data_IF_764406443846
#
_entry.id   IF_764406443846
#
_cell.length_a   1.000
_cell.length_b   1.000
_cell.length_c   1.000
_cell.angle_alpha   90.00
_cell.angle_beta   90.00
_cell.angle_gamma   90.00
#
_symmetry.space_group_name_H-M   'P 1'
#
loop_
_entity.id
_entity.type
_entity.pdbx_description
1 polymer ?
#
# COMPACT_ATOMS: atom_id res chain seq x y z
N UNK A 1 5.94 -20.30 -12.76
CA UNK A 1 4.51 -19.86 -12.21
C UNK A 1 3.80 -18.36 -12.20
N UNK A 2 2.91 -17.77 -12.57
CA UNK A 2 2.90 -16.43 -11.87
C UNK A 2 1.49 -16.72 -11.10
N UNK A 3 1.59 -16.32 -9.62
CA UNK A 3 0.28 -15.67 -8.82
C UNK A 3 0.04 -14.69 -8.53
N UNK A 4 -1.31 -14.27 -8.23
CA UNK A 4 -1.82 -13.09 -8.15
C UNK A 4 -2.98 -13.68 -6.62
N UNK A 5 -2.57 -12.86 -5.88
CA UNK A 5 -3.48 -12.47 -4.62
C UNK A 5 -4.23 -11.25 -4.66
N UNK A 6 -5.41 -11.19 -4.86
CA UNK A 6 -6.10 -10.40 -4.12
C UNK A 6 -6.07 -10.40 -3.16
N UNK A 7 -6.07 -8.89 -2.41
CA UNK A 7 -6.24 -9.26 -0.46
C UNK A 7 -7.43 -8.62 -0.67
N UNK A 8 -8.11 -9.37 0.36
CA UNK A 8 -9.70 -8.47 1.08
C UNK A 8 -9.09 -7.85 2.18
N UNK A 9 -8.93 -7.05 1.53
CA UNK A 9 -8.95 -5.25 2.49
C UNK A 9 -10.05 -4.41 3.12
N UNK A 10 -11.55 -5.18 2.08
CA UNK A 10 -12.86 -4.68 2.34
C UNK A 10 -13.54 -3.54 1.15
N UNK A 11 -12.81 -2.32 1.53
CA UNK A 11 -12.97 -1.45 0.55
C UNK A 11 -11.66 -1.10 -0.25
N UNK A 12 -11.26 -0.88 -1.03
CA UNK A 12 -10.13 -0.36 -2.08
C UNK A 12 -9.44 -1.92 -2.79
N UNK A 13 -8.25 -1.36 -3.62
CA UNK A 13 -7.66 -2.16 -4.31
C UNK A 13 -6.10 -2.77 -3.59
N UNK A 14 -5.97 -3.88 -3.63
CA UNK A 14 -4.76 -4.42 -2.83
C UNK A 14 -4.37 -5.47 -3.59
N UNK A 15 -3.49 -5.84 -4.73
CA UNK A 15 -3.14 -6.97 -5.85
C UNK A 15 -1.91 -7.33 -5.69
N UNK A 16 -1.51 -8.21 -5.41
CA UNK A 16 0.18 -9.04 -5.31
C UNK A 16 0.60 -9.88 -5.84
N UNK A 17 1.22 -9.62 -7.14
CA UNK A 17 1.76 -10.56 -8.26
C UNK A 17 2.77 -10.77 -7.95
N UNK A 18 3.38 -12.09 -8.51
CA UNK A 18 4.22 -12.80 -7.85
C UNK A 18 4.77 -14.39 -9.13
N UNK A 19 5.56 -13.88 -9.60
CA UNK A 19 6.76 -14.98 -10.13
C UNK A 19 7.16 -16.32 -9.65
N UNK A 20 7.09 -17.27 -9.67
CA UNK A 20 7.44 -17.86 -8.54
C UNK A 20 7.98 -19.51 -9.56
N UNK A 21 9.38 -20.09 -9.05
CA UNK A 21 9.45 -21.31 -9.47
C UNK A 21 9.69 -21.76 -8.24
N UNK A 22 8.97 -23.04 -8.60
CA UNK A 22 8.86 -23.64 -7.18
C UNK A 22 8.33 -23.10 -6.22
N UNK A 23 9.26 -22.82 -4.90
CA UNK A 23 8.54 -22.13 -3.97
C UNK A 23 9.46 -20.95 -3.75
N UNK A 24 10.37 -20.62 -4.75
CA UNK A 24 11.42 -19.52 -4.75
C UNK A 24 10.34 -18.23 -5.71
N UNK A 25 10.39 -17.05 -5.14
CA UNK A 25 9.91 -15.89 -5.67
C UNK A 25 10.63 -15.43 -6.70
N UNK A 26 10.97 -15.34 -7.82
CA UNK A 26 11.75 -14.51 -8.77
C UNK A 26 11.65 -13.21 -9.01
N UNK A 27 10.57 -12.84 -8.90
CA UNK A 27 9.87 -11.05 -8.88
C UNK A 27 8.55 -10.82 -8.45
N UNK A 28 8.32 -10.05 -7.31
CA UNK A 28 6.96 -9.76 -7.00
C UNK A 28 6.60 -8.02 -7.15
N UNK A 29 5.49 -7.62 -7.27
CA UNK A 29 4.98 -6.38 -7.76
C UNK A 29 4.05 -6.70 -7.26
N UNK A 30 3.34 -5.47 -6.28
CA UNK A 30 2.10 -4.63 -5.56
C UNK A 30 1.38 -3.51 -6.53
N UNK A 31 0.38 -4.12 -6.56
CA UNK A 31 -0.47 -2.82 -6.89
C UNK A 31 -1.75 -2.39 -5.80
N UNK A 32 -1.55 -1.21 -5.59
CA UNK A 32 -2.29 -0.26 -4.25
C UNK A 32 -1.84 -1.32 -2.97
N UNK A 33 -2.88 -0.70 -2.05
CA UNK A 33 -1.99 -1.26 -0.54
C UNK A 33 -3.25 -1.11 -0.11
N UNK A 34 -4.52 -0.69 -0.50
CA UNK A 34 -5.62 -0.79 0.63
C UNK A 34 -5.88 -0.14 1.04
N UNK A 35 -6.35 -0.36 2.28
CA UNK A 35 -7.22 0.99 3.29
C UNK A 35 -6.65 1.01 3.99
N UNK A 36 -6.36 1.91 5.01
CA UNK A 36 -5.54 1.73 6.37
C UNK A 36 -6.50 1.62 7.63
N UNK A 37 -7.55 1.52 7.22
CA UNK A 37 -8.67 0.78 8.11
C UNK A 37 -9.50 -0.27 7.67
N UNK A 38 -9.94 -1.14 8.52
CA UNK A 38 -10.47 -2.30 7.74
C UNK A 38 -11.82 -2.38 8.36
N UNK A 39 -11.88 -1.80 9.43
CA UNK A 39 -13.45 -1.29 9.85
C UNK A 39 -13.90 -0.21 8.99
N UNK A 40 -15.53 -1.11 9.20
CA UNK A 40 -16.75 0.29 8.27
C UNK A 40 -16.71 1.52 8.81
N UNK A 41 -16.34 2.47 8.15
CA UNK A 41 -16.54 4.23 8.99
C UNK A 41 -18.18 4.03 9.57
N UNK A 42 -18.80 3.74 8.90
CA UNK A 42 -20.61 3.54 9.61
C UNK A 42 -20.46 2.05 10.70
N UNK A 43 -19.53 1.28 10.90
CA UNK A 43 -19.80 0.77 11.97
C UNK A 43 -18.13 0.82 13.11
N UNK A 44 -18.04 2.04 13.59
CA UNK A 44 -16.74 1.81 14.59
C UNK A 44 -16.79 1.09 15.55
N UNK A 45 -15.80 -0.45 15.42
CA UNK A 45 -15.89 -1.35 16.33
C UNK A 45 -14.13 -1.89 15.75
N UNK A 46 -14.45 -3.59 16.49
CA UNK A 46 -13.65 -4.66 16.25
C UNK A 46 -14.01 -5.13 14.79
N UNK A 47 -13.16 -5.64 14.23
CA UNK A 47 -12.85 -6.18 13.11
C UNK A 47 -13.46 -7.35 12.97
N UNK A 48 -14.57 -7.43 12.85
CA UNK A 48 -15.57 -9.31 12.65
C UNK A 48 -14.48 -10.19 11.92
N UNK A 49 -14.17 -11.01 12.81
CA UNK A 49 -12.85 -12.14 12.42
C UNK A 49 -14.16 -12.75 11.40
N UNK A 50 -15.21 -12.76 11.16
CA UNK A 50 -15.52 -13.88 9.69
C UNK A 50 -15.33 -13.07 8.41
N UNK A 51 -14.89 -11.36 8.60
CA UNK A 51 -15.20 -10.43 7.27
C UNK A 51 -13.73 -10.97 6.76
N UNK A 52 -12.68 -12.03 6.89
CA UNK A 52 -11.97 -12.81 6.48
C UNK A 52 -10.65 -11.44 5.95
N UNK A 53 -10.92 -10.04 6.31
CA UNK A 53 -9.97 -8.81 5.60
C UNK A 53 -9.07 -8.80 6.60
N UNK A 54 -8.01 -8.41 5.55
CA UNK A 54 -6.51 -7.98 6.52
C UNK A 54 -5.89 -7.10 5.89
N UNK A 55 -4.97 -6.64 6.76
CA UNK A 55 -4.09 -5.73 6.35
C UNK A 55 -3.15 -5.97 5.02
N UNK A 56 -2.62 -4.80 4.09
CA UNK A 56 -1.51 -5.61 2.92
C UNK A 56 -0.47 -5.79 3.72
N UNK A 57 0.35 -5.60 4.60
CA UNK A 57 1.04 -5.14 5.43
C UNK A 57 1.21 -6.66 6.17
N UNK A 58 -0.10 -7.08 6.46
CA UNK A 58 -0.05 -8.39 7.85
C UNK A 58 -0.31 -9.83 6.33
N UNK A 59 -1.16 -9.62 5.62
CA UNK A 59 -0.32 -10.44 4.58
C UNK A 59 0.34 -10.87 4.20
N UNK A 60 1.17 -9.90 3.61
CA UNK A 60 2.85 -9.96 3.40
C UNK A 60 3.32 -10.61 4.16
N UNK A 61 3.37 -10.77 5.42
CA UNK A 61 4.23 -11.13 6.72
C UNK A 61 3.45 -12.50 6.76
N UNK A 62 2.56 -12.89 6.54
CA UNK A 62 1.81 -14.52 6.39
C UNK A 62 2.57 -15.37 5.47
N UNK A 63 2.21 -14.62 4.64
CA UNK A 63 2.91 -14.89 2.89
C UNK A 63 4.45 -15.29 3.46
N UNK A 64 5.48 -14.37 3.69
CA UNK A 64 6.48 -14.54 4.26
C UNK A 64 7.66 -13.87 3.53
N UNK A 65 6.36 -13.05 2.55
CA UNK A 65 7.58 -12.07 1.83
C UNK A 65 7.92 -10.61 2.52
N UNK A 66 8.91 -10.49 2.30
CA UNK A 66 9.91 -9.47 2.35
C UNK A 66 10.73 -8.51 1.79
N UNK A 67 10.19 -8.75 0.48
CA UNK A 67 10.96 -8.00 -0.70
C UNK A 67 9.64 -7.68 -1.92
N UNK A 68 9.62 -6.75 -2.13
CA UNK A 68 8.89 -6.31 -3.87
C UNK A 68 10.25 -5.48 -4.54
N UNK A 69 10.01 -6.37 -5.58
CA UNK A 69 10.78 -5.65 -6.71
C UNK A 69 10.17 -3.95 -7.77
N UNK A 70 8.59 -4.15 -7.25
CA UNK A 70 8.54 -2.92 -7.84
C UNK A 70 6.97 -3.18 -6.90
N UNK A 71 6.37 -1.79 -6.82
CA UNK A 71 5.17 -0.96 -6.26
C UNK A 71 4.30 -0.39 -6.85
N UNK A 72 3.39 -0.11 -7.47
CA UNK A 72 2.12 0.67 -8.36
C UNK A 72 1.28 1.55 -7.04
N UNK A 73 1.45 2.83 -6.82
CA UNK A 73 -0.07 3.36 -6.73
C UNK A 73 -0.78 4.30 -7.81
N UNK A 74 -1.94 2.99 -8.12
CA UNK A 74 -2.59 3.77 -9.27
C UNK A 74 -3.19 5.39 -8.87
N UNK A 75 -3.90 5.72 -7.96
CA UNK A 75 -3.85 6.78 -7.40
C UNK A 75 -4.23 7.06 -6.24
N UNK A 76 -4.50 8.42 -5.55
CA UNK A 76 -3.96 8.78 -3.98
C UNK A 76 -5.01 8.13 -3.36
N UNK A 77 -6.34 8.08 -3.09
CA UNK A 77 -7.18 7.58 -2.37
C UNK A 77 -6.90 6.87 -1.05
N UNK A 78 -7.85 7.00 -0.04
CA UNK A 78 -7.34 6.01 1.01
C UNK A 78 -7.31 4.68 0.98
N UNK A 79 -8.03 4.84 0.48
CA UNK A 79 -8.83 2.63 -0.09
C UNK A 79 -7.93 2.27 -0.90
N UNK A 80 -6.71 3.16 -1.55
CA UNK A 80 -5.87 2.52 -2.57
C UNK A 80 -4.23 2.97 -1.88
N UNK A 81 -4.10 4.08 -1.26
CA UNK A 81 -2.39 3.99 -0.57
C UNK A 81 -2.54 4.11 1.11
N UNK A 82 -3.52 3.77 1.10
CA UNK A 82 -3.90 3.65 3.00
C UNK A 82 -3.04 3.22 3.68
N UNK A 83 -2.87 1.96 2.97
CA UNK A 83 -2.22 0.72 3.75
C UNK A 83 -0.76 0.70 3.73
N UNK A 84 -0.17 1.69 2.61
CA UNK A 84 1.33 1.52 2.30
C UNK A 84 2.15 2.15 3.70
N UNK A 85 1.71 2.97 4.65
CA UNK A 85 2.95 2.56 5.89
C UNK A 85 3.03 1.34 6.34
N UNK A 86 2.01 0.71 6.71
CA UNK A 86 1.84 -1.23 7.03
C UNK A 86 2.86 -1.85 5.99
N UNK A 87 2.48 -1.67 4.68
CA UNK A 87 3.36 -2.23 3.67
C UNK A 87 4.71 -2.23 3.99
N UNK A 88 5.89 -1.08 4.48
CA UNK A 88 6.56 -0.29 4.16
C UNK A 88 7.38 -0.49 5.54
N UNK A 89 6.35 -1.09 6.52
CA UNK A 89 6.80 -1.79 7.66
C UNK A 89 7.17 -2.60 7.86
N UNK A 90 6.25 -4.24 6.11
CA UNK A 90 6.80 -5.50 6.79
C UNK A 90 7.70 -5.72 5.65
N UNK A 91 8.05 -4.62 4.71
CA UNK A 91 8.95 -5.15 2.92
C UNK A 91 9.51 -4.06 2.64
N UNK A 92 10.91 -4.56 2.23
CA UNK A 92 11.58 -3.80 1.10
C UNK A 92 11.14 -3.06 -0.05
N UNK A 93 10.89 -1.91 -0.88
CA UNK A 93 10.72 -2.22 -2.21
C UNK A 93 11.64 -1.14 -2.99
N UNK A 94 12.11 -1.98 -4.07
CA UNK A 94 13.22 -1.27 -5.09
C UNK A 94 12.35 -0.18 -5.78
N UNK A 95 11.57 -0.36 -6.68
CA UNK A 95 10.78 0.68 -7.45
C UNK A 95 9.47 0.89 -6.83
N UNK A 96 9.26 2.36 -7.15
CA UNK A 96 7.98 2.99 -6.40
C UNK A 96 7.26 3.38 -7.92
N UNK A 97 6.00 3.17 -8.50
CA UNK A 97 5.69 3.86 -9.36
C UNK A 97 4.18 4.68 -8.98
N UNK A 98 4.03 5.49 -9.38
CA UNK A 98 2.81 6.75 -9.19
C UNK A 98 2.51 7.25 -10.55
N UNK A 99 1.30 7.72 -11.03
CA UNK A 99 0.80 8.45 -11.45
C UNK A 99 0.79 9.72 -11.27
N UNK A 100 1.43 10.70 -10.05
CA UNK A 100 1.64 11.45 -9.27
C UNK A 100 2.75 12.42 -10.04
N UNK A 101 3.03 13.32 -10.53
CA UNK A 101 3.90 13.92 -11.11
C UNK A 101 3.94 15.38 -10.14
N UNK A 102 4.80 15.58 -9.13
CA UNK A 102 5.03 17.19 -8.30
C UNK A 102 4.98 17.76 -9.41
N UNK A 103 3.96 19.04 -9.22
CA UNK A 103 4.54 20.24 -9.99
C UNK A 103 6.01 20.75 -9.61
N UNK A 104 6.22 21.31 -10.89
CA UNK A 104 7.66 21.76 -11.00
C UNK A 104 8.37 22.75 -10.05
N UNK A 105 7.50 23.07 -9.81
CA UNK A 105 7.53 24.38 -8.87
C UNK A 105 7.22 23.92 -7.54
N UNK A 106 6.64 22.85 -6.61
CA UNK A 106 6.11 21.99 -5.48
C UNK A 106 7.39 22.75 -4.31
N UNK A 107 7.63 23.61 -3.57
CA UNK A 107 8.07 24.06 -2.31
C UNK A 107 8.88 22.54 -2.38
N UNK A 108 10.23 22.72 -1.91
CA UNK A 108 11.21 21.53 -1.30
C UNK A 108 10.13 21.18 -0.26
N UNK A 109 9.90 19.44 -0.71
CA UNK A 109 9.52 18.71 0.28
C UNK A 109 9.71 18.87 1.94
N UNK A 110 9.29 20.06 2.22
CA UNK A 110 9.78 20.44 4.07
C UNK A 110 9.49 18.87 4.82
N UNK A 111 10.18 18.39 5.50
CA UNK A 111 10.32 17.15 6.45
C UNK A 111 8.49 17.07 6.47
N UNK A 112 7.74 16.29 6.61
CA UNK A 112 6.62 15.93 6.79
C UNK A 112 6.25 16.38 8.30
N UNK A 113 5.64 17.03 8.12
CA UNK A 113 4.87 17.54 9.70
C UNK A 113 3.54 17.47 9.75
N UNK A 114 3.36 16.71 11.03
CA UNK A 114 1.76 15.89 10.71
C UNK A 114 0.48 17.36 10.85
N UNK A 115 1.49 18.52 11.73
CA UNK A 115 0.36 19.83 11.52
C UNK A 115 -0.14 20.62 10.44
N UNK A 116 0.70 20.43 9.10
CA UNK A 116 0.30 21.17 8.00
C UNK A 116 -0.90 20.61 7.65
N UNK A 117 -1.46 21.60 7.02
CA UNK A 117 -3.36 21.32 6.94
C UNK A 117 -3.14 21.15 5.03
N UNK A 118 -2.09 20.45 5.13
CA UNK A 118 -2.27 19.60 3.29
C UNK A 118 -3.40 18.88 2.94
N UNK A 119 -4.47 19.17 1.74
CA UNK A 119 -5.23 18.20 1.63
C UNK A 119 -4.49 16.39 1.73
N UNK A 120 -5.96 15.62 2.58
CA UNK A 120 -5.01 14.50 2.59
C UNK A 120 -4.48 13.45 1.31
N UNK A 121 -4.73 14.27 0.52
CA UNK A 121 -3.92 12.96 -0.88
C UNK A 121 -3.27 14.26 -0.91
N UNK A 122 -3.01 15.14 -1.17
CA UNK A 122 -1.34 15.48 -0.66
C UNK A 122 -0.06 14.89 0.05
N UNK A 123 -0.54 14.62 1.60
CA UNK A 123 0.24 13.87 2.44
C UNK A 123 0.75 12.43 2.13
N UNK A 124 -0.82 12.18 1.08
CA UNK A 124 -0.20 10.79 1.23
C UNK A 124 0.95 10.53 -0.32
N UNK A 125 0.58 11.42 -0.82
CA UNK A 125 1.69 11.54 -2.32
C UNK A 125 2.96 12.10 -1.70
N UNK A 126 3.11 12.93 -0.59
CA UNK A 126 4.51 12.87 -0.29
C UNK A 126 4.85 11.88 0.64
N UNK A 127 3.82 11.22 1.27
CA UNK A 127 4.42 9.70 1.54
C UNK A 127 5.18 8.60 0.71
N UNK A 128 5.15 8.86 -0.22
CA UNK A 128 5.01 7.85 -1.56
C UNK A 128 6.47 8.37 -2.16
N UNK A 129 6.48 9.73 -1.88
CA UNK A 129 7.70 10.54 -2.77
C UNK A 129 9.14 10.39 -1.62
N UNK A 130 9.01 9.83 -0.26
CA UNK A 130 10.12 9.62 0.73
C UNK A 130 10.18 8.07 0.99
N UNK A 131 9.94 7.63 -0.12
CA UNK A 131 10.27 6.02 -0.64
C UNK A 131 11.59 6.24 -1.39
#
# INVERSE_FOLDING_TARGET
MLALDFINIGNGDCILIREMEGTQQKFALMVDFGHDCLVRDDHPGELDPRSQRIYAGDFLRELGVTHLDAALATHFHRDHIGGLSRVLDAVTIDRFYTTYLPPENAPELAPFHPDNNLPKAARNALLCLQI
#
